data_IF_283293352705
#
_entry.id   IF_283293352705
#
_cell.length_a   1.000
_cell.length_b   1.000
_cell.length_c   1.000
_cell.angle_alpha   90.00
_cell.angle_beta   90.00
_cell.angle_gamma   90.00
#
_symmetry.space_group_name_H-M   'P 1'
#
loop_
_entity.id
_entity.type
_entity.pdbx_description
1 polymer ?
#
# COMPACT_ATOMS: atom_id res chain seq x y z
N UNK A 1 0.08 9.62 4.92
CA UNK A 1 -0.50 8.70 3.41
C UNK A 1 -1.25 9.39 2.94
N UNK A 2 -2.64 9.63 3.13
CA UNK A 2 -4.15 10.17 2.71
C UNK A 2 -3.73 11.62 2.30
N UNK A 3 -3.53 12.40 3.27
CA UNK A 3 -3.20 13.67 3.17
C UNK A 3 -1.90 13.95 1.63
N UNK A 4 -0.52 13.15 1.94
CA UNK A 4 0.35 13.38 0.98
C UNK A 4 -0.30 12.54 -0.67
N UNK A 5 -1.48 11.76 -0.95
CA UNK A 5 -2.20 11.34 -1.54
C UNK A 5 -3.00 12.80 -2.37
N UNK A 6 -3.88 13.45 -1.71
CA UNK A 6 -4.56 14.43 -1.68
C UNK A 6 -3.56 15.76 -2.39
N UNK A 7 -2.61 15.74 -2.22
CA UNK A 7 -1.15 16.68 -2.45
C UNK A 7 -0.64 16.56 -3.99
N UNK A 8 -1.49 15.31 -4.42
CA UNK A 8 -1.09 14.95 -5.96
C UNK A 8 -1.58 15.01 -7.11
N UNK A 9 -1.37 15.20 -7.99
CA UNK A 9 -1.87 15.27 -9.88
C UNK A 9 -2.70 14.13 -9.63
N UNK A 10 -4.00 13.81 -9.44
CA UNK A 10 -4.91 12.75 -9.66
C UNK A 10 -5.57 12.15 -11.27
N UNK A 11 -4.83 13.07 -11.85
CA UNK A 11 -5.03 12.89 -13.49
C UNK A 11 -5.47 11.62 -13.84
N UNK A 12 -4.15 10.85 -13.12
CA UNK A 12 -4.11 9.41 -14.13
C UNK A 12 -3.24 8.45 -13.04
N UNK A 13 -3.87 8.86 -11.61
CA UNK A 13 -4.13 7.75 -10.39
C UNK A 13 -4.82 7.79 -9.32
N UNK A 14 -4.89 6.40 -9.01
CA UNK A 14 -5.81 5.93 -7.94
C UNK A 14 -5.74 5.06 -6.60
N UNK A 15 -5.78 5.42 -5.60
CA UNK A 15 -5.96 5.10 -4.40
C UNK A 15 -6.95 4.02 -3.98
N UNK A 16 -6.26 2.34 -3.56
CA UNK A 16 -7.30 1.41 -2.98
C UNK A 16 -6.82 1.31 -1.61
N UNK A 17 -7.51 1.39 -0.68
CA UNK A 17 -7.16 1.03 0.77
C UNK A 17 -7.60 -0.21 1.21
N UNK A 18 -6.80 -0.84 1.76
CA UNK A 18 -7.33 -2.25 2.57
C UNK A 18 -7.03 -2.38 3.83
N UNK A 19 -8.04 -2.78 4.70
CA UNK A 19 -7.61 -3.13 6.04
C UNK A 19 -9.31 -3.15 6.92
N UNK A 20 -9.18 -3.61 7.86
CA UNK A 20 -10.34 -3.88 8.63
C UNK A 20 -10.75 -2.05 8.92
N UNK A 21 -12.06 -2.37 8.86
CA UNK A 21 -12.60 -1.14 9.35
C UNK A 21 -12.05 -0.68 10.86
N UNK A 22 -11.42 0.91 10.43
CA UNK A 22 -11.15 1.80 11.71
C UNK A 22 -12.49 2.15 12.82
N UNK A 23 -11.73 2.46 14.08
CA UNK A 23 -13.02 3.44 14.07
C UNK A 23 -13.00 5.37 13.74
N UNK A 24 -12.47 5.50 12.52
CA UNK A 24 -12.43 6.38 11.93
C UNK A 24 -13.75 5.59 10.69
N UNK A 25 -14.13 6.33 10.16
CA UNK A 25 -15.23 5.61 9.07
C UNK A 25 -14.24 6.11 7.82
N UNK A 26 -13.67 4.98 7.14
CA UNK A 26 -12.86 4.90 6.10
C UNK A 26 -13.79 4.91 4.93
N UNK A 27 -15.00 5.01 4.96
CA UNK A 27 -16.20 4.81 4.13
C UNK A 27 -16.10 6.16 3.70
N UNK A 28 -15.76 7.24 4.65
CA UNK A 28 -16.23 8.93 4.15
C UNK A 28 -14.68 9.00 3.20
N UNK A 29 -13.66 7.89 3.28
CA UNK A 29 -12.56 8.42 2.07
C UNK A 29 -12.59 8.10 1.01
N UNK A 30 -14.09 7.76 0.75
CA UNK A 30 -14.63 7.56 -0.67
C UNK A 30 -14.76 8.49 -1.76
N UNK A 31 -13.62 8.59 -2.68
CA UNK A 31 -14.16 9.91 -3.29
C UNK A 31 -13.60 8.67 -4.98
N UNK A 32 -13.48 10.38 -6.11
CA UNK A 32 -13.42 9.65 -7.30
C UNK A 32 -11.81 8.81 -7.54
N UNK A 33 -11.26 9.23 -6.24
CA UNK A 33 -9.45 8.49 -6.80
C UNK A 33 -9.04 7.74 -5.55
N UNK A 34 -10.31 7.81 -4.57
CA UNK A 34 -9.70 6.67 -3.06
C UNK A 34 -10.81 5.65 -3.13
N UNK A 35 -10.75 4.50 -3.31
CA UNK A 35 -11.82 3.83 -2.60
C UNK A 35 -11.02 2.80 -1.48
N UNK A 36 -11.83 2.79 -0.53
CA UNK A 36 -11.64 1.71 0.54
C UNK A 36 -12.39 0.69 0.05
N UNK A 37 -11.45 -0.53 0.25
CA UNK A 37 -11.93 -2.21 -0.42
C UNK A 37 -11.98 -2.97 0.70
N UNK A 38 -11.98 -2.45 1.91
CA UNK A 38 -12.22 -3.51 3.47
C UNK A 38 -10.91 -4.54 3.27
N UNK A 39 -11.34 -5.75 3.87
CA UNK A 39 -10.13 -6.95 3.71
C UNK A 39 -10.41 -7.80 3.01
N UNK A 40 -9.68 -8.31 2.68
CA UNK A 40 -9.37 -9.60 1.58
C UNK A 40 -8.51 -10.97 2.61
N UNK A 41 -8.72 -12.41 2.02
CA UNK A 41 -8.89 -13.14 2.41
C UNK A 41 -6.81 -13.86 2.13
N UNK A 42 -5.54 -14.02 3.01
CA UNK A 42 -4.79 -13.98 2.91
C UNK A 42 -4.48 -14.70 0.80
N UNK A 43 -5.15 -15.91 0.49
CA UNK A 43 -4.91 -16.22 -0.64
C UNK A 43 -5.83 -15.35 -1.99
N UNK A 44 -6.50 -14.46 -1.56
CA UNK A 44 -6.42 -13.07 -2.40
C UNK A 44 -5.64 -12.33 -2.75
N UNK A 45 -4.76 -12.49 -1.55
CA UNK A 45 -3.47 -11.43 -2.21
C UNK A 45 -2.80 -11.00 -3.43
N UNK A 46 -2.48 -12.55 -3.81
CA UNK A 46 -1.47 -12.46 -5.04
C UNK A 46 -2.37 -11.60 -6.70
N UNK A 47 -4.02 -12.17 -6.33
CA UNK A 47 -4.46 -11.79 -7.66
C UNK A 47 -4.83 -10.65 -7.49
N UNK A 48 -5.31 -9.62 -6.22
CA UNK A 48 -5.52 -8.08 -6.09
C UNK A 48 -4.20 -7.51 -6.26
N UNK A 49 -3.15 -7.78 -5.96
CA UNK A 49 -1.96 -7.27 -6.15
C UNK A 49 -1.62 -6.58 -7.27
N UNK A 50 -1.73 -7.94 -8.61
CA UNK A 50 -1.49 -7.85 -9.87
C UNK A 50 -2.47 -7.08 -10.31
N UNK A 51 -3.22 -6.32 -9.84
CA UNK A 51 -4.14 -5.32 -10.55
C UNK A 51 -3.72 -3.40 -10.12
N UNK A 52 -2.58 -3.37 -9.73
CA UNK A 52 -1.82 -2.26 -9.12
C UNK A 52 -0.01 -2.38 -9.23
N UNK A 53 0.25 -1.08 -9.51
CA UNK A 53 1.47 -1.04 -9.96
C UNK A 53 2.36 -0.74 -8.67
N UNK A 54 1.65 0.05 -7.62
CA UNK A 54 2.29 0.43 -6.28
C UNK A 54 2.04 -0.28 -5.37
N UNK A 55 2.26 -0.39 -3.84
CA UNK A 55 2.53 -1.09 -2.55
C UNK A 55 2.87 0.36 -1.62
N UNK A 56 1.89 0.68 -1.26
CA UNK A 56 2.36 1.69 -0.15
C UNK A 56 2.05 1.23 1.00
N UNK A 57 3.49 1.12 2.28
CA UNK A 57 3.29 0.71 2.96
C UNK A 57 3.54 2.25 4.56
N UNK A 58 2.41 3.04 4.65
CA UNK A 58 3.02 3.90 5.43
C UNK A 58 3.27 3.25 7.13
N UNK A 59 3.16 2.72 7.48
CA UNK A 59 3.14 1.89 9.20
C UNK A 59 3.82 0.74 10.00
N UNK A 60 4.83 1.09 10.45
CA UNK A 60 5.65 0.13 11.85
C UNK A 60 4.89 -1.08 11.95
N UNK A 61 4.42 -1.92 11.22
CA UNK A 61 3.98 -3.54 11.82
C UNK A 61 5.20 -4.54 10.92
N UNK A 62 6.07 -4.92 11.46
CA UNK A 62 7.30 -5.34 11.31
C UNK A 62 6.88 -6.56 10.40
N UNK A 63 5.96 -7.56 11.08
CA UNK A 63 5.44 -9.00 11.17
C UNK A 63 4.50 -9.41 9.86
N UNK A 64 3.55 -8.37 9.87
CA UNK A 64 2.36 -8.73 9.15
C UNK A 64 3.20 -8.20 7.48
N UNK A 65 4.14 -7.25 7.26
CA UNK A 65 4.59 -6.97 6.28
C UNK A 65 5.46 -7.44 5.51
N UNK A 66 5.82 -8.10 5.81
CA UNK A 66 7.20 -9.14 5.53
C UNK A 66 6.30 -10.13 3.99
N UNK A 67 4.96 -10.41 4.69
CA UNK A 67 4.68 -11.17 3.66
C UNK A 67 4.26 -10.84 2.09
N UNK A 68 3.55 -9.41 2.82
CA UNK A 68 2.71 -8.72 1.66
C UNK A 68 3.69 -8.20 0.83
N UNK A 69 4.72 -7.70 1.11
CA UNK A 69 6.22 -6.98 0.38
C UNK A 69 6.32 -8.14 -0.54
N UNK A 70 6.53 -9.32 0.07
CA UNK A 70 7.12 -10.38 -0.91
C UNK A 70 6.34 -11.22 -1.86
N UNK A 71 5.28 -10.98 -1.52
CA UNK A 71 3.86 -11.10 -2.57
C UNK A 71 3.69 -9.76 -3.69
N UNK A 72 3.82 -8.39 -2.95
CA UNK A 72 4.12 -7.20 -4.12
C UNK A 72 5.10 -7.30 -5.15
N UNK A 73 6.18 -7.94 -4.34
CA UNK A 73 7.60 -7.93 -5.49
C UNK A 73 7.66 -8.95 -6.61
N UNK A 74 7.13 -9.97 -5.62
CA UNK A 74 6.66 -11.29 -6.64
C UNK A 74 5.86 -10.98 -8.13
N UNK A 75 4.87 -10.36 -7.63
CA UNK A 75 3.72 -9.95 -8.42
C UNK A 75 4.09 -8.32 -9.00
N UNK A 76 5.48 -8.12 -9.13
CA UNK A 76 6.18 -7.12 -9.99
C UNK A 76 5.75 -5.04 -9.85
N UNK A 77 4.96 -5.32 -8.38
CA UNK A 77 4.85 -3.92 -7.89
C UNK A 77 5.83 -3.09 -7.41
N UNK A 78 6.31 -1.78 -7.11
CA UNK A 78 7.22 -1.05 -6.56
C UNK A 78 6.64 -0.91 -5.26
N UNK A 79 7.63 -0.83 -4.45
CA UNK A 79 6.89 -1.11 -2.84
C UNK A 79 7.14 0.16 -2.18
N UNK A 80 6.55 1.34 -1.84
CA UNK A 80 6.84 2.23 -1.14
C UNK A 80 7.21 2.48 0.24
N UNK A 81 7.40 2.51 1.07
CA UNK A 81 7.44 2.18 2.44
C UNK A 81 8.31 3.29 3.32
N UNK A 82 8.10 3.69 4.38
CA UNK A 82 8.99 3.99 5.83
C UNK A 82 10.29 3.84 5.57
N UNK A 83 11.66 4.34 6.32
CA UNK A 83 12.62 3.74 6.30
C UNK A 83 12.62 3.16 8.10
N UNK A 84 12.66 2.15 8.10
CA UNK A 84 12.25 1.52 9.12
C UNK A 84 13.19 0.27 8.92
N UNK A 85 13.96 -0.17 10.04
CA UNK A 85 15.13 -0.75 10.15
C UNK A 85 14.99 -2.07 10.23
N UNK A 86 15.28 -2.84 9.07
CA UNK A 86 14.70 -4.56 8.56
C UNK A 86 13.62 -4.52 7.75
N UNK A 87 12.93 -3.46 7.18
CA UNK A 87 12.22 -3.54 5.56
C UNK A 87 13.86 -2.67 4.51
N UNK A 88 15.18 -2.48 4.98
CA UNK A 88 16.41 -1.76 4.05
C UNK A 88 16.43 -3.42 3.25
N UNK A 89 16.20 -4.04 3.56
CA UNK A 89 16.64 -5.66 2.91
C UNK A 89 15.99 -6.34 1.85
N UNK A 90 14.84 -5.48 1.67
CA UNK A 90 13.97 -5.95 0.45
C UNK A 90 13.73 -4.66 -0.40
N UNK A 91 13.67 -3.94 0.13
CA UNK A 91 13.98 -2.45 -1.11
C UNK A 91 15.42 -2.56 -1.17
N UNK A 92 15.58 -2.56 -3.22
CA UNK A 92 16.68 -2.30 -3.67
C UNK A 92 17.15 -0.82 -3.63
N UNK A 93 18.09 -0.19 -3.49
CA UNK A 93 18.42 0.92 -2.76
C UNK A 93 18.58 2.07 -3.64
N UNK A 94 17.61 1.97 -5.04
CA UNK A 94 17.31 3.33 -5.77
C UNK A 94 15.57 3.97 -5.49
N UNK A 95 15.00 3.35 -4.44
CA UNK A 95 13.69 4.17 -4.38
C UNK A 95 13.23 4.80 -2.89
N UNK A 96 14.91 4.98 -2.45
CA UNK A 96 14.38 5.99 -1.13
C UNK A 96 14.54 7.02 -1.06
N UNK A 97 13.28 7.60 -1.48
CA UNK A 97 13.05 9.24 -0.75
C UNK A 97 13.77 9.49 0.62
N UNK A 98 14.73 10.56 0.65
CA UNK A 98 15.15 10.99 1.72
C UNK A 98 14.93 11.93 2.32
#
# INVERSE_FOLDING_TARGET
>A
MIQAFEMLDKSGISLSVFGPPLEIDLEKLDTSNIKYRGVFLFDEISTILKNYDVLILPSVAYEMMRLVIQEAITAGLYVIGTDVPGLQKYFNRELMVS
#
